data_IF_181093595877
#
_entry.id   IF_181093595877
#
_cell.length_a   1.000
_cell.length_b   1.000
_cell.length_c   1.000
_cell.angle_alpha   90.00
_cell.angle_beta   90.00
_cell.angle_gamma   90.00
#
_symmetry.space_group_name_H-M   'P 1'
#
loop_
_entity.id
_entity.type
_entity.pdbx_description
1 polymer ?
#
# COMPACT_ATOMS: atom_id res chain seq x y z
N UNK A 1 10.88 -13.30 -44.41
CA UNK A 1 12.06 -13.19 -43.86
C UNK A 1 11.03 -13.65 -42.27
N UNK A 2 12.33 -13.89 -41.11
CA UNK A 2 11.62 -14.38 -40.19
C UNK A 2 12.72 -13.85 -38.74
N UNK A 3 11.91 -12.84 -38.05
CA UNK A 3 12.70 -11.66 -36.88
C UNK A 3 12.31 -12.76 -35.44
N UNK A 4 11.29 -13.72 -35.58
CA UNK A 4 11.09 -13.94 -34.21
C UNK A 4 12.93 -14.52 -33.55
N UNK A 5 13.77 -14.82 -33.67
CA UNK A 5 14.64 -15.50 -32.97
C UNK A 5 15.21 -13.92 -32.38
N UNK A 6 15.44 -12.87 -33.14
CA UNK A 6 16.02 -11.56 -33.16
C UNK A 6 15.22 -10.83 -32.27
N UNK A 7 13.51 -10.77 -31.82
CA UNK A 7 12.89 -10.38 -30.97
C UNK A 7 12.96 -10.91 -29.58
N UNK A 8 12.85 -12.31 -29.86
CA UNK A 8 13.66 -12.91 -28.51
C UNK A 8 14.82 -12.90 -27.96
N UNK A 9 15.60 -12.27 -28.42
CA UNK A 9 16.78 -12.10 -28.09
C UNK A 9 16.88 -10.81 -27.60
N UNK A 10 16.75 -9.69 -28.13
CA UNK A 10 16.45 -8.11 -27.93
C UNK A 10 15.48 -8.08 -26.66
N UNK A 11 14.42 -8.86 -26.52
CA UNK A 11 13.52 -9.26 -25.57
C UNK A 11 14.47 -9.35 -24.23
N UNK A 12 15.12 -10.57 -24.26
CA UNK A 12 15.85 -11.33 -23.37
C UNK A 12 16.74 -9.80 -22.70
N UNK A 13 17.19 -9.36 -23.88
CA UNK A 13 18.59 -8.50 -23.31
C UNK A 13 18.10 -7.02 -22.80
N UNK A 14 16.97 -6.35 -23.10
CA UNK A 14 16.67 -5.59 -22.86
C UNK A 14 14.70 -5.44 -21.58
N UNK A 15 15.42 -6.67 -20.55
CA UNK A 15 14.73 -7.45 -19.91
C UNK A 15 13.20 -7.03 -19.76
N UNK A 16 12.45 -7.21 -21.00
CA UNK A 16 11.05 -7.01 -21.63
C UNK A 16 10.46 -8.42 -22.14
N UNK A 17 9.06 -8.01 -22.02
CA UNK A 17 8.09 -9.62 -22.57
C UNK A 17 8.40 -8.74 -24.52
N UNK A 18 8.36 -9.84 -25.36
CA UNK A 18 8.56 -9.87 -26.29
C UNK A 18 7.19 -8.85 -27.51
N UNK A 19 5.91 -8.82 -26.75
CA UNK A 19 5.16 -7.84 -27.06
C UNK A 19 5.65 -6.27 -27.22
N UNK A 20 6.78 -6.21 -26.55
CA UNK A 20 6.93 -4.82 -26.03
C UNK A 20 8.09 -4.29 -27.01
N UNK A 21 9.07 -5.21 -28.04
CA UNK A 21 10.04 -5.10 -28.81
C UNK A 21 9.47 -4.48 -30.24
N UNK A 22 9.06 -3.37 -30.24
CA UNK A 22 9.01 -2.86 -31.61
C UNK A 22 10.45 -3.30 -32.50
N UNK A 23 9.91 -3.82 -33.62
CA UNK A 23 11.10 -3.73 -34.60
C UNK A 23 10.82 -2.68 -36.04
N UNK A 24 11.70 -1.79 -36.39
CA UNK A 24 11.30 -1.28 -37.61
C UNK A 24 11.29 -1.92 -38.76
N UNK A 25 10.05 -1.68 -39.69
CA UNK A 25 9.40 -2.47 -41.02
C UNK A 25 10.72 -2.34 -42.08
N UNK A 26 11.21 -0.93 -41.78
CA UNK A 26 12.15 -0.47 -43.05
C UNK A 26 13.42 -1.15 -42.84
N UNK A 27 13.85 -1.40 -41.86
CA UNK A 27 15.42 -1.87 -42.09
C UNK A 27 15.03 -3.77 -41.58
N UNK A 28 14.55 -4.54 -42.40
CA UNK A 28 13.97 -5.59 -42.05
C UNK A 28 15.18 -6.38 -42.36
N UNK A 29 16.08 -6.43 -43.72
CA UNK A 29 17.15 -7.28 -43.71
C UNK A 29 18.44 -6.68 -42.74
N UNK A 30 18.42 -5.28 -42.31
CA UNK A 30 19.87 -5.64 -41.40
C UNK A 30 19.30 -6.22 -40.25
N UNK A 31 18.09 -6.31 -39.73
CA UNK A 31 17.61 -7.02 -38.41
C UNK A 31 17.64 -8.15 -38.57
N UNK A 32 17.40 -8.98 -39.55
CA UNK A 32 17.60 -10.17 -39.99
C UNK A 32 19.09 -10.58 -40.06
N UNK A 33 19.84 -10.06 -40.47
CA UNK A 33 20.99 -10.37 -40.70
C UNK A 33 21.69 -10.22 -38.93
N UNK A 34 21.28 -9.71 -38.02
CA UNK A 34 21.38 -9.76 -36.54
C UNK A 34 21.39 -10.82 -35.85
N UNK A 35 22.58 -11.58 -36.05
CA UNK A 35 22.46 -13.29 -35.03
C UNK A 35 23.27 -12.68 -33.38
N UNK A 36 24.21 -11.89 -33.14
CA UNK A 36 24.77 -11.61 -32.31
C UNK A 36 23.90 -10.60 -31.02
N UNK A 37 24.34 -10.96 -29.61
CA UNK A 37 23.76 -9.57 -28.75
C UNK A 37 24.39 -8.34 -28.98
N UNK A 38 25.40 -8.51 -29.88
CA UNK A 38 26.51 -6.98 -29.92
C UNK A 38 25.55 -6.30 -30.79
N UNK A 39 25.15 -7.28 -31.94
CA UNK A 39 24.19 -6.52 -32.96
C UNK A 39 23.38 -5.77 -32.78
N UNK A 40 22.54 -6.64 -32.08
CA UNK A 40 21.16 -6.48 -31.76
C UNK A 40 21.54 -5.02 -30.49
N UNK A 41 22.10 -5.07 -29.60
CA UNK A 41 22.95 -3.59 -29.08
C UNK A 41 22.96 -2.44 -30.06
N UNK A 42 23.79 -2.27 -30.85
CA UNK A 42 23.86 -1.22 -32.33
C UNK A 42 22.58 -1.11 -32.81
N UNK A 43 21.64 -1.90 -32.74
CA UNK A 43 20.62 -1.94 -33.57
C UNK A 43 19.49 -1.10 -32.25
N UNK A 44 19.67 -1.38 -31.26
CA UNK A 44 18.79 -0.78 -29.96
C UNK A 44 19.11 0.70 -29.73
N UNK A 45 20.37 0.87 -30.30
CA UNK A 45 21.06 2.31 -30.33
C UNK A 45 21.00 3.18 -31.23
N UNK A 46 20.94 2.62 -32.42
CA UNK A 46 20.33 3.13 -33.50
C UNK A 46 18.84 3.82 -34.00
N UNK A 47 18.37 2.92 -32.68
CA UNK A 47 17.00 3.10 -32.72
C UNK A 47 16.01 2.30 -33.95
N UNK A 48 16.66 1.28 -34.52
CA UNK A 48 15.93 0.41 -35.21
C UNK A 48 14.92 -0.45 -34.49
N UNK A 49 15.57 -1.12 -33.06
CA UNK A 49 14.91 -1.90 -32.13
C UNK A 49 14.42 -0.98 -31.28
N UNK A 50 12.90 -0.84 -31.03
CA UNK A 50 12.21 0.23 -29.73
C UNK A 50 11.64 -0.74 -28.78
N UNK A 51 11.55 0.18 -27.19
CA UNK A 51 11.00 -0.58 -25.99
C UNK A 51 9.77 -0.10 -26.65
N UNK A 52 8.35 -0.63 -26.43
CA UNK A 52 7.45 0.06 -26.69
C UNK A 52 6.95 0.50 -25.63
N UNK A 53 5.96 1.73 -24.97
CA UNK A 53 5.79 1.99 -23.47
C UNK A 53 4.69 1.04 -23.08
N UNK A 54 4.95 1.14 -21.80
CA UNK A 54 3.79 -0.02 -21.26
C UNK A 54 2.86 0.60 -21.25
N UNK A 55 1.59 -0.33 -21.64
CA UNK A 55 -0.03 0.44 -21.59
C UNK A 55 -0.64 0.85 -19.89
N UNK A 56 -0.77 1.65 -19.77
CA UNK A 56 -0.51 2.33 -18.28
C UNK A 56 -1.88 2.31 -17.91
N UNK A 57 -2.68 1.93 -17.11
CA UNK A 57 -3.76 1.66 -16.32
C UNK A 57 -3.81 3.31 -15.37
N UNK A 58 -4.73 3.88 -15.89
CA UNK A 58 -5.40 5.18 -15.07
C UNK A 58 -6.13 4.97 -14.06
N UNK A 59 -5.70 5.38 -13.02
CA UNK A 59 -5.83 5.97 -11.37
C UNK A 59 -7.07 6.50 -11.16
N UNK A 60 -7.25 7.65 -12.27
CA UNK A 60 -8.22 8.50 -11.67
C UNK A 60 -9.78 8.22 -10.75
N UNK A 61 -10.02 7.58 -11.73
CA UNK A 61 -11.31 6.69 -11.43
C UNK A 61 -11.23 6.77 -9.65
N UNK A 62 -10.19 5.59 -9.51
CA UNK A 62 -10.29 4.40 -8.40
C UNK A 62 -9.68 5.30 -6.99
N UNK A 63 -8.92 6.61 -7.63
CA UNK A 63 -8.73 8.10 -6.87
C UNK A 63 -10.38 8.81 -6.43
N UNK A 64 -10.65 9.49 -7.75
CA UNK A 64 -12.05 9.89 -6.86
C UNK A 64 -13.12 9.28 -6.28
N UNK A 65 -13.13 8.06 -6.26
CA UNK A 65 -13.76 7.00 -5.51
C UNK A 65 -13.27 6.95 -3.96
N UNK A 66 -11.92 7.00 -3.72
CA UNK A 66 -11.64 6.75 -2.47
C UNK A 66 -11.63 7.62 -1.60
N UNK A 67 -11.78 9.04 -2.60
CA UNK A 67 -12.14 10.32 -1.47
C UNK A 67 -13.65 10.48 -1.25
N UNK A 68 -14.77 10.05 -2.35
CA UNK A 68 -15.88 9.88 -1.80
C UNK A 68 -16.32 9.06 -0.67
N UNK A 69 -15.50 7.76 -0.82
CA UNK A 69 -15.66 6.79 0.06
C UNK A 69 -14.81 7.32 1.82
N UNK A 70 -13.78 8.24 1.59
CA UNK A 70 -13.28 8.76 2.83
C UNK A 70 -14.16 9.86 3.42
N UNK A 71 -15.12 10.22 2.79
CA UNK A 71 -16.38 11.10 3.24
C UNK A 71 -17.48 10.06 3.66
N UNK A 72 -17.44 9.25 3.25
CA UNK A 72 -18.61 8.14 3.94
C UNK A 72 -19.62 8.07 2.98
N UNK A 73 -19.73 8.69 1.52
CA UNK A 73 -21.00 8.84 0.47
C UNK A 73 -20.70 7.24 0.00
N UNK A 74 -20.44 6.18 -0.20
CA UNK A 74 -20.54 5.16 -0.67
C UNK A 74 -20.19 4.18 -0.14
N UNK A 75 -20.87 4.13 1.36
CA UNK A 75 -20.66 3.12 2.85
C UNK A 75 -21.89 2.35 3.22
N UNK A 76 -22.99 3.29 2.46
CA UNK A 76 -24.20 3.16 3.14
C UNK A 76 -24.84 1.79 3.31
N UNK A 77 -25.67 0.72 3.62
CA UNK A 77 -26.12 -0.10 4.06
C UNK A 77 -26.32 -1.25 2.70
N UNK A 78 -26.70 -0.56 1.58
CA UNK A 78 -26.57 -1.22 0.44
C UNK A 78 -25.53 -1.93 -0.27
N UNK A 79 -24.69 -0.73 0.17
CA UNK A 79 -22.86 -1.24 -0.84
C UNK A 79 -22.02 -1.94 0.09
N UNK A 80 -22.75 -2.58 1.55
CA UNK A 80 -22.23 -3.16 2.18
C UNK A 80 -22.28 -4.75 1.91
N UNK A 81 -21.24 -5.27 1.68
CA UNK A 81 -20.95 -6.96 1.76
C UNK A 81 -20.18 -7.66 2.76
N UNK A 82 -20.82 -8.51 2.98
CA UNK A 82 -20.15 -9.39 4.00
C UNK A 82 -20.43 -9.11 5.96
N UNK A 83 -20.44 -9.85 6.81
CA UNK A 83 -20.69 -9.40 8.13
C UNK A 83 -20.09 -8.28 8.75
N UNK A 84 -20.85 -7.82 9.73
CA UNK A 84 -20.23 -6.29 10.39
C UNK A 84 -18.90 -7.00 10.96
N UNK A 85 -18.62 -8.76 11.81
CA UNK A 85 -17.61 -8.52 12.26
C UNK A 85 -16.61 -8.78 11.13
N UNK A 86 -16.43 -9.39 9.88
CA UNK A 86 -15.52 -9.26 8.66
C UNK A 86 -14.66 -7.83 9.09
N UNK A 87 -15.73 -6.85 8.27
CA UNK A 87 -15.80 -5.66 8.04
C UNK A 87 -14.75 -5.00 9.02
N UNK A 88 -15.24 -5.26 10.26
CA UNK A 88 -14.45 -4.45 11.40
C UNK A 88 -14.44 -5.58 12.64
N UNK A 89 -12.94 -6.11 12.65
CA UNK A 89 -12.96 -7.15 13.43
C UNK A 89 -12.80 -6.71 14.93
N UNK A 90 -13.21 -7.07 15.76
CA UNK A 90 -14.10 -6.61 17.54
C UNK A 90 -12.52 -6.96 17.84
N UNK A 91 -11.87 -7.80 17.54
CA UNK A 91 -10.56 -8.16 18.38
C UNK A 91 -9.23 -7.03 17.71
N UNK A 92 -9.37 -6.47 16.92
CA UNK A 92 -8.48 -5.55 16.26
C UNK A 92 -8.92 -4.05 16.68
N UNK A 93 -10.25 -3.77 17.08
CA UNK A 93 -10.65 -2.84 17.70
C UNK A 93 -10.67 -2.99 18.91
N UNK A 94 -10.51 -4.17 19.87
CA UNK A 94 -10.16 -4.34 21.18
C UNK A 94 -8.53 -3.91 21.42
N UNK A 95 -7.88 -4.51 20.26
CA UNK A 95 -6.20 -4.01 20.37
C UNK A 95 -5.93 -2.97 20.26
N UNK A 96 -6.51 -1.69 19.22
CA UNK A 96 -6.34 -0.50 18.71
C UNK A 96 -6.56 0.22 20.04
N UNK A 97 -7.93 -0.11 20.90
CA UNK A 97 -8.11 0.47 21.78
C UNK A 97 -7.74 0.39 23.24
N UNK A 98 -6.92 -0.95 23.09
CA UNK A 98 -5.68 -1.14 24.96
C UNK A 98 -4.60 -0.12 24.54
N UNK A 99 -4.30 -0.85 23.31
CA UNK A 99 -3.00 0.11 22.95
C UNK A 99 -2.78 1.62 23.02
N UNK A 100 -3.83 2.35 22.46
CA UNK A 100 -3.80 3.37 22.58
C UNK A 100 -3.80 4.35 24.38
N UNK A 101 -4.50 3.42 25.08
CA UNK A 101 -5.13 3.96 26.52
C UNK A 101 -3.53 3.76 27.01
N UNK A 102 -2.81 2.40 27.05
CA UNK A 102 -1.71 1.86 27.69
C UNK A 102 -0.64 3.05 27.43
N UNK A 103 -0.52 3.43 26.02
CA UNK A 103 0.75 4.56 25.28
C UNK A 103 0.34 5.74 26.02
N UNK A 104 -0.74 5.79 26.13
CA UNK A 104 -1.40 6.98 27.31
C UNK A 104 -0.72 7.09 28.28
N UNK A 105 -0.96 6.22 29.26
CA UNK A 105 -0.90 6.10 30.22
C UNK A 105 1.16 6.24 30.35
N UNK A 106 1.54 5.13 29.72
CA UNK A 106 3.25 5.38 29.38
C UNK A 106 3.73 6.72 29.38
N UNK A 107 3.13 7.76 28.71
CA UNK A 107 3.26 8.99 28.47
C UNK A 107 2.91 9.75 29.77
N UNK A 108 1.63 9.56 30.08
CA UNK A 108 1.76 10.26 31.69
C UNK A 108 2.25 9.97 32.77
N UNK A 109 2.77 8.91 32.90
CA UNK A 109 3.85 8.26 33.85
C UNK A 109 5.39 8.95 33.62
N UNK A 110 5.64 8.90 32.22
CA UNK A 110 7.07 9.67 31.68
C UNK A 110 6.50 11.00 32.13
N UNK A 111 5.60 12.09 32.03
CA UNK A 111 5.85 12.58 32.21
C UNK A 111 5.25 13.40 34.11
N UNK A 112 5.49 11.82 34.91
CA UNK A 112 5.40 12.51 36.63
C UNK A 112 3.94 12.90 36.48
N UNK A 113 3.12 12.98 35.58
CA UNK A 113 1.71 13.66 35.94
C UNK A 113 0.67 12.07 37.25
N UNK A 114 1.63 10.86 36.78
CA UNK A 114 0.99 9.73 37.77
C UNK A 114 1.74 8.71 37.89
N UNK A 115 1.82 8.63 39.45
CA UNK A 115 3.15 7.91 40.42
C UNK A 115 3.03 6.31 39.65
N UNK A 116 3.79 5.72 39.86
CA UNK A 116 4.05 4.53 39.48
C UNK A 116 2.66 3.33 39.96
N UNK A 117 2.53 3.95 41.16
CA UNK A 117 1.66 2.79 42.29
C UNK A 117 -0.12 2.96 41.24
N UNK A 118 -0.18 4.00 40.73
CA UNK A 118 -1.31 4.57 40.32
C UNK A 118 -1.58 3.84 38.75
N UNK A 119 -0.59 4.12 37.88
CA UNK A 119 -0.04 3.52 36.89
C UNK A 119 -0.79 1.76 36.88
N UNK A 120 -0.02 1.09 37.42
CA UNK A 120 -0.33 0.19 37.51
C UNK A 120 -1.98 -0.14 37.90
N UNK A 121 -2.43 0.47 38.81
CA UNK A 121 -4.13 0.53 39.08
C UNK A 121 -4.73 1.01 38.02
N UNK A 122 -4.20 2.12 36.99
CA UNK A 122 -5.22 2.50 35.92
C UNK A 122 -4.68 1.44 34.39
N UNK A 123 -3.60 0.53 34.59
CA UNK A 123 -2.88 -0.22 33.08
C UNK A 123 -4.03 -1.49 33.46
N UNK A 124 -4.71 -1.77 34.74
CA UNK A 124 -5.39 -3.01 35.44
C UNK A 124 -6.72 -2.49 35.01
N UNK A 125 -7.43 -1.78 35.53
CA UNK A 125 -8.77 -1.02 34.93
C UNK A 125 -8.73 -0.80 33.24
N UNK A 126 -7.46 -0.53 32.54
CA UNK A 126 -7.89 -0.36 31.29
C UNK A 126 -7.70 -1.03 30.62
N UNK A 127 -7.09 -2.26 31.22
CA UNK A 127 -7.45 -4.10 30.36
C UNK A 127 -8.80 -4.35 30.85
N UNK A 128 -9.66 -3.91 31.75
CA UNK A 128 -10.78 -4.61 32.03
C UNK A 128 -11.84 -3.95 31.22
N UNK A 129 -11.80 -3.11 30.35
CA UNK A 129 -12.34 -2.47 29.60
C UNK A 129 -13.23 -1.31 30.04
N UNK A 130 -13.00 -0.73 31.42
CA UNK A 130 -13.25 0.55 32.15
C UNK A 130 -13.17 1.80 31.39
N UNK A 131 -12.46 1.85 30.60
CA UNK A 131 -12.45 3.06 29.88
C UNK A 131 -13.07 3.28 28.44
N UNK A 132 -13.21 4.13 28.07
CA UNK A 132 -14.41 4.10 26.43
C UNK A 132 -13.21 4.49 25.64
N UNK A 133 -12.51 5.43 26.34
CA UNK A 133 -11.94 6.33 25.17
C UNK A 133 -10.41 6.94 25.91
N UNK A 134 -9.71 7.51 25.30
CA UNK A 134 -8.47 8.50 25.96
C UNK A 134 -9.33 9.18 26.83
N UNK A 135 -9.76 10.30 26.52
CA UNK A 135 -10.22 11.08 26.91
C UNK A 135 -11.14 10.69 28.68
N UNK A 136 -11.86 9.86 28.45
CA UNK A 136 -12.08 8.85 29.81
C UNK A 136 -11.61 8.74 31.08
N UNK A 137 -10.55 7.97 30.25
CA UNK A 137 -9.15 7.81 30.58
C UNK A 137 -8.54 9.38 31.51
N UNK A 138 -8.62 10.19 30.76
CA UNK A 138 -7.93 11.59 31.47
C UNK A 138 -8.79 12.31 31.97
N UNK A 139 -10.14 11.91 31.86
CA UNK A 139 -10.80 12.73 32.86
C UNK A 139 -11.10 12.06 34.39
N UNK A 140 -10.98 11.15 34.67
CA UNK A 140 -10.86 9.63 35.33
C UNK A 140 -9.49 10.16 36.64
N UNK A 141 -8.53 10.34 35.59
CA UNK A 141 -7.40 10.72 36.21
C UNK A 141 -7.49 12.33 36.67
N UNK A 142 -7.75 13.40 36.57
CA UNK A 142 -7.97 14.25 36.62
C UNK A 142 -8.99 14.54 37.87
N UNK A 143 -10.11 13.80 37.84
CA UNK A 143 -11.13 13.78 39.20
C UNK A 143 -10.22 13.01 40.61
N UNK A 144 -9.29 11.99 40.18
CA UNK A 144 -8.62 11.36 41.16
C UNK A 144 -7.50 12.02 41.66
N UNK A 145 -7.39 13.58 41.00
CA UNK A 145 -6.37 13.81 41.39
C UNK A 145 -7.02 15.25 42.06
N UNK A 146 -7.80 15.74 41.78
CA UNK A 146 -9.07 16.69 42.74
C UNK A 146 -9.14 15.83 43.97
#
# INVERSE_FOLDING_TARGET
MNTRQQKELAARMLKVGKDRVWLSPDNAEDISSAITRHDIRTLVDKGVIKVSPLTGQSRVRARKIAEQKKKSLRSGFGSRKGTAKTRSNPKSQWMKKIRSLRVELLKLKAKEIILSTEYTKLYRLSTSGFFRNKSHLNLYIKKLKE
#
